data_IF_316768339411
#
_entry.id   IF_316768339411
#
_cell.length_a   1.000
_cell.length_b   1.000
_cell.length_c   1.000
_cell.angle_alpha   90.00
_cell.angle_beta   90.00
_cell.angle_gamma   90.00
#
_symmetry.space_group_name_H-M   'P 1'
#
loop_
_entity.id
_entity.type
_entity.pdbx_description
1 polymer ?
#
# COMPACT_ATOMS: atom_id res chain seq x y z
N UNK A 1 -27.30 25.39 8.53
CA UNK A 1 -26.15 24.81 8.99
C UNK A 1 -25.18 25.13 7.95
N UNK A 2 -23.81 25.95 8.32
CA UNK A 2 -23.29 26.85 7.55
C UNK A 2 -22.13 25.85 7.31
N UNK A 3 -21.73 25.98 6.39
CA UNK A 3 -20.05 24.74 5.83
C UNK A 3 -19.05 24.72 6.76
N UNK A 4 -18.52 26.24 7.16
CA UNK A 4 -17.70 26.22 8.17
C UNK A 4 -17.85 24.84 9.35
N UNK A 5 -19.01 24.74 9.80
CA UNK A 5 -19.62 23.83 11.16
C UNK A 5 -19.22 21.99 10.10
N UNK A 6 -19.33 22.10 8.96
CA UNK A 6 -19.54 20.82 8.48
C UNK A 6 -18.25 20.27 8.45
N UNK A 7 -17.46 21.46 8.03
CA UNK A 7 -15.98 21.00 7.89
C UNK A 7 -15.02 20.68 8.92
N UNK A 8 -15.69 21.67 10.30
CA UNK A 8 -15.04 21.46 11.58
C UNK A 8 -15.42 19.54 12.48
N UNK A 9 -16.70 19.42 11.93
CA UNK A 9 -17.47 18.09 12.10
C UNK A 9 -16.60 16.79 11.22
N UNK A 10 -16.50 16.70 9.88
CA UNK A 10 -15.27 16.48 9.63
C UNK A 10 -14.15 15.91 9.24
N UNK A 11 -13.47 17.16 9.94
CA UNK A 11 -11.74 16.79 10.16
C UNK A 11 -12.09 15.84 12.08
N UNK A 12 -12.90 16.61 13.10
CA UNK A 12 -12.89 15.89 14.33
C UNK A 12 -13.63 14.11 13.90
N UNK A 13 -14.58 14.13 13.06
CA UNK A 13 -14.89 12.37 12.93
C UNK A 13 -13.31 11.47 12.36
N UNK A 14 -12.91 12.53 11.58
CA UNK A 14 -11.75 11.75 10.75
C UNK A 14 -10.76 11.34 11.77
N UNK A 15 -10.00 12.53 12.70
CA UNK A 15 -9.77 12.54 14.06
C UNK A 15 -9.86 11.87 14.63
N UNK A 16 -11.11 11.42 15.51
CA UNK A 16 -11.42 10.41 16.29
C UNK A 16 -11.44 9.06 15.97
N UNK A 17 -12.08 9.17 15.11
CA UNK A 17 -12.61 7.31 14.19
C UNK A 17 -12.07 6.89 13.56
N UNK A 18 -11.50 7.71 12.36
CA UNK A 18 -10.60 7.59 11.53
C UNK A 18 -9.08 7.21 11.24
N UNK A 19 -8.45 7.99 11.88
CA UNK A 19 -7.12 8.08 12.19
C UNK A 19 -6.47 7.26 13.09
N UNK A 20 -5.28 6.70 12.29
CA UNK A 20 -4.48 5.52 12.96
C UNK A 20 -3.62 6.53 14.50
N UNK A 21 -4.34 5.89 15.51
CA UNK A 21 -3.48 6.37 16.92
C UNK A 21 -1.99 5.67 17.34
N UNK A 22 -2.04 5.87 18.67
CA UNK A 22 -0.65 5.39 19.01
C UNK A 22 -0.27 4.64 19.19
N UNK A 23 -1.34 3.60 19.47
CA UNK A 23 -1.22 2.29 20.09
C UNK A 23 -0.87 1.57 18.41
N UNK A 24 -1.83 1.79 17.56
CA UNK A 24 -1.52 1.33 16.17
C UNK A 24 -0.04 1.53 15.49
N UNK A 25 0.65 2.48 16.11
CA UNK A 25 1.61 3.14 15.60
C UNK A 25 2.66 2.51 15.98
N UNK A 26 2.65 1.87 17.49
CA UNK A 26 3.36 0.94 18.23
C UNK A 26 3.26 -0.40 17.70
N UNK A 27 1.94 -1.21 17.45
CA UNK A 27 1.99 -2.29 16.49
C UNK A 27 2.74 -2.44 15.46
N UNK A 28 2.94 -1.50 14.52
CA UNK A 28 3.10 -1.52 13.61
C UNK A 28 4.76 -1.20 13.49
N UNK A 29 5.47 -0.36 14.52
CA UNK A 29 6.65 -0.08 14.77
C UNK A 29 6.95 -1.71 15.15
N UNK A 30 6.45 -2.07 15.96
CA UNK A 30 6.79 -3.60 17.32
C UNK A 30 6.70 -4.72 15.73
N UNK A 31 5.97 -4.63 14.48
CA UNK A 31 6.09 -5.46 13.68
C UNK A 31 6.83 -5.37 12.22
N UNK A 32 6.94 -4.50 12.24
CA UNK A 32 8.27 -3.76 11.04
C UNK A 32 9.67 -4.25 11.62
N UNK A 33 9.66 -3.93 12.86
CA UNK A 33 11.13 -3.95 13.42
C UNK A 33 11.46 -5.87 13.15
N UNK A 34 10.40 -6.47 13.63
CA UNK A 34 10.53 -7.90 13.60
C UNK A 34 11.03 -8.51 11.80
N UNK A 35 10.54 -7.85 11.21
CA UNK A 35 10.42 -8.02 9.31
C UNK A 35 12.23 -7.83 9.26
N UNK A 36 12.68 -6.49 9.78
CA UNK A 36 13.73 -5.70 9.77
C UNK A 36 14.60 -6.86 9.92
N UNK A 37 14.65 -7.70 11.51
CA UNK A 37 15.75 -8.28 12.02
C UNK A 37 15.62 -9.84 11.09
N UNK A 38 14.37 -10.38 10.02
CA UNK A 38 15.05 -11.16 9.23
C UNK A 38 15.62 -10.87 7.61
N UNK A 39 15.20 -9.69 7.03
CA UNK A 39 14.93 -9.31 5.77
C UNK A 39 16.46 -8.22 5.49
N UNK A 40 17.06 -7.95 7.11
CA UNK A 40 17.74 -6.62 7.27
C UNK A 40 17.41 -5.25 7.30
N UNK A 41 17.76 -4.42 8.33
CA UNK A 41 16.82 -3.26 8.17
C UNK A 41 17.46 -2.12 7.16
N UNK A 42 18.52 -2.06 6.77
CA UNK A 42 18.77 -1.35 5.34
C UNK A 42 18.08 -2.02 4.29
N UNK A 43 17.59 -3.18 4.02
CA UNK A 43 16.82 -3.72 2.99
C UNK A 43 15.60 -3.71 2.74
N UNK A 44 14.90 -2.80 3.88
CA UNK A 44 13.45 -2.80 4.15
C UNK A 44 13.18 -1.53 3.60
N UNK A 45 11.81 -1.40 3.16
CA UNK A 45 11.60 -0.03 3.21
C UNK A 45 9.50 -0.26 3.54
N UNK A 46 9.26 0.79 4.00
CA UNK A 46 7.75 0.76 4.31
C UNK A 46 7.23 1.64 3.41
N UNK A 47 6.17 0.94 2.25
CA UNK A 47 5.26 1.73 1.38
C UNK A 47 4.12 1.40 1.55
N UNK A 48 3.68 1.83 0.02
CA UNK A 48 1.53 1.92 0.85
C UNK A 48 1.30 2.80 1.21
N UNK A 49 0.32 2.57 1.88
CA UNK A 49 -0.81 3.44 2.62
C UNK A 49 -0.66 3.99 4.29
N UNK A 50 0.59 3.41 4.41
CA UNK A 50 0.96 3.68 5.89
C UNK A 50 1.97 4.98 5.72
N UNK A 51 3.05 4.77 5.49
CA UNK A 51 3.96 5.71 5.03
C UNK A 51 3.38 7.47 4.22
N UNK A 52 2.77 7.07 3.83
CA UNK A 52 1.76 8.24 3.15
C UNK A 52 0.96 8.95 3.99
N UNK A 53 0.65 8.25 5.41
CA UNK A 53 -0.43 8.70 6.16
C UNK A 53 -1.77 8.92 5.86
N UNK A 54 -1.96 7.95 5.05
CA UNK A 54 -3.55 7.79 4.67
C UNK A 54 -4.16 6.21 4.75
N UNK A 55 -3.08 5.44 5.81
CA UNK A 55 -3.83 4.46 6.33
C UNK A 55 -4.85 4.68 7.23
N UNK A 56 -5.98 3.53 7.73
CA UNK A 56 -7.37 4.03 8.56
C UNK A 56 -6.94 2.79 9.32
N UNK A 57 -8.31 3.36 10.14
CA UNK A 57 -8.63 2.42 11.22
C UNK A 57 -10.20 1.36 10.67
N UNK A 58 -10.47 0.40 10.93
CA UNK A 58 -9.33 -0.56 11.55
C UNK A 58 -7.91 -0.43 10.70
N UNK A 59 -7.25 -0.87 11.17
CA UNK A 59 -5.21 -0.93 10.38
C UNK A 59 -5.49 -2.23 9.95
N UNK A 60 -5.50 -2.26 8.49
CA UNK A 60 -5.76 -3.44 7.78
C UNK A 60 -4.24 -4.15 7.08
N UNK A 61 -3.44 -3.66 6.93
CA UNK A 61 -2.20 -3.38 6.32
C UNK A 61 -0.69 -3.07 6.42
N UNK A 62 0.21 -3.88 6.25
CA UNK A 62 1.49 -3.18 5.96
C UNK A 62 2.10 -3.36 4.92
N UNK A 63 2.42 -2.40 4.16
CA UNK A 63 3.60 -3.29 3.15
C UNK A 63 4.57 -2.50 3.14
N UNK A 64 5.77 -3.72 3.00
CA UNK A 64 7.21 -3.46 3.01
C UNK A 64 7.80 -4.11 1.71
N UNK A 65 8.44 -2.81 1.13
CA UNK A 65 9.71 -3.48 -0.36
C UNK A 65 10.74 -4.23 0.40
N UNK A 66 11.14 -5.53 -0.11
CA UNK A 66 12.48 -5.64 0.11
C UNK A 66 13.18 -5.78 -0.90
N UNK A 67 14.25 -5.03 -0.25
CA UNK A 67 15.33 -4.66 -1.29
C UNK A 67 16.36 -5.80 -1.75
N UNK A 68 16.55 -6.36 -2.62
CA UNK A 68 17.24 -7.58 -2.64
C UNK A 68 18.92 -7.18 -3.46
N UNK A 69 18.79 -5.99 -3.65
CA UNK A 69 19.92 -5.14 -4.99
C UNK A 69 19.48 -4.63 -6.40
N UNK A 70 20.89 -4.63 -7.59
CA UNK A 70 20.07 -3.64 -8.24
C UNK A 70 19.88 -5.19 -9.03
N UNK A 71 19.05 -4.63 -10.36
CA UNK A 71 18.28 -5.27 -11.46
C UNK A 71 19.36 -5.65 -12.37
N UNK A 72 18.67 -6.53 -12.74
CA UNK A 72 19.84 -7.34 -13.89
C UNK A 72 18.36 -8.27 -14.84
N UNK A 73 18.48 -7.78 -15.58
CA UNK A 73 17.49 -8.38 -16.67
C UNK A 73 17.12 -9.86 -17.38
N UNK A 74 18.93 -10.15 -17.04
CA UNK A 74 19.10 -11.72 -17.46
C UNK A 74 19.53 -12.86 -16.53
N UNK A 75 18.95 -12.07 -14.73
CA UNK A 75 19.11 -12.96 -13.62
C UNK A 75 17.89 -13.63 -12.75
N UNK A 76 17.05 -12.83 -13.06
CA UNK A 76 15.78 -12.90 -12.26
C UNK A 76 14.51 -13.75 -12.11
N UNK A 77 14.23 -14.61 -11.92
CA UNK A 77 13.15 -15.88 -11.96
C UNK A 77 11.97 -14.92 -10.60
N UNK A 78 11.08 -14.82 -11.25
CA UNK A 78 9.72 -13.77 -10.31
C UNK A 78 9.51 -15.16 -8.96
N UNK A 79 9.17 -16.76 -9.71
CA UNK A 79 8.28 -18.09 -9.14
C UNK A 79 9.32 -18.09 -8.06
N UNK A 80 10.61 -18.58 -8.29
CA UNK A 80 11.87 -18.64 -7.82
C UNK A 80 12.20 -17.95 -6.52
N UNK A 81 12.05 -16.69 -6.87
CA UNK A 81 12.39 -15.57 -5.77
C UNK A 81 11.29 -15.60 -4.84
N UNK A 82 9.98 -15.29 -5.30
CA UNK A 82 9.10 -15.31 -3.93
C UNK A 82 9.09 -16.56 -3.22
N UNK A 83 9.26 -17.92 -3.69
CA UNK A 83 9.51 -19.28 -2.83
C UNK A 83 10.59 -18.76 -1.91
N UNK A 84 11.85 -18.46 -2.25
CA UNK A 84 12.75 -18.17 -1.85
C UNK A 84 12.87 -17.08 -0.64
N UNK A 85 12.11 -16.18 -0.65
CA UNK A 85 11.52 -15.52 0.02
C UNK A 85 10.24 -15.42 1.57
N UNK A 86 9.56 -16.63 0.64
CA UNK A 86 8.83 -17.30 2.02
C UNK A 86 8.99 -18.07 2.31
N UNK A 87 10.33 -18.80 2.33
CA UNK A 87 10.66 -20.17 3.16
C UNK A 87 11.52 -19.43 3.64
N UNK A 88 12.44 -18.47 3.44
CA UNK A 88 13.34 -17.73 4.50
C UNK A 88 12.47 -17.13 5.53
N UNK A 89 11.13 -16.67 5.46
CA UNK A 89 10.09 -15.80 6.37
C UNK A 89 9.85 -16.80 7.06
N UNK A 90 9.36 -17.79 6.58
CA UNK A 90 8.51 -18.90 7.85
C UNK A 90 9.89 -20.12 8.28
N UNK A 91 11.13 -19.67 8.04
CA UNK A 91 12.12 -20.33 8.72
C UNK A 91 12.90 -19.62 9.87
N UNK A 92 12.64 -18.46 9.97
CA UNK A 92 13.80 -17.35 10.40
C UNK A 92 12.88 -16.22 10.90
N UNK A 93 11.53 -16.03 10.41
CA UNK A 93 10.19 -14.99 11.46
C UNK A 93 10.05 -15.36 12.72
N UNK A 94 10.73 -14.68 13.19
CA UNK A 94 10.29 -14.39 14.96
C UNK A 94 8.39 -13.22 15.31
N UNK A 95 7.38 -14.16 15.60
CA UNK A 95 6.31 -13.22 15.94
C UNK A 95 6.46 -12.36 17.02
N UNK A 96 6.32 -11.02 16.78
CA UNK A 96 6.31 -10.25 18.02
C UNK A 96 5.11 -9.94 18.82
N UNK A 97 4.12 -11.01 18.09
CA UNK A 97 2.78 -10.46 18.56
C UNK A 97 2.03 -11.71 19.40
N UNK A 98 1.56 -11.40 20.26
CA UNK A 98 0.35 -13.18 20.97
C UNK A 98 -0.26 -13.50 19.85
N UNK A 99 -0.71 -12.81 18.45
CA UNK A 99 -1.22 -13.41 17.87
C UNK A 99 -1.06 -14.54 16.75
N UNK A 100 -2.08 -15.33 16.59
CA UNK A 100 -1.12 -16.67 15.25
C UNK A 100 -1.29 -15.78 13.78
N UNK A 101 -0.40 -16.29 13.16
CA UNK A 101 -0.35 -15.65 11.69
C UNK A 101 -0.09 -17.18 11.08
N UNK A 102 -0.41 -16.81 9.34
CA UNK A 102 0.09 -17.81 8.64
C UNK A 102 0.55 -16.96 7.34
N UNK A 103 1.40 -17.92 6.70
CA UNK A 103 2.35 -16.90 5.61
C UNK A 103 1.83 -17.62 4.17
N UNK A 104 1.60 -16.74 3.30
CA UNK A 104 1.08 -17.28 1.78
C UNK A 104 1.47 -16.51 0.68
N UNK A 105 1.43 -16.84 -0.68
CA UNK A 105 2.38 -16.22 -1.72
C UNK A 105 1.14 -15.72 -2.27
N UNK A 106 1.27 -14.78 -3.09
CA UNK A 106 0.42 -14.17 -3.77
C UNK A 106 1.00 -13.70 -4.96
N UNK A 107 0.48 -13.00 -6.03
CA UNK A 107 1.30 -12.52 -7.33
C UNK A 107 2.26 -12.20 -7.11
N UNK A 108 2.75 -11.10 -6.57
CA UNK A 108 3.90 -10.08 -6.34
C UNK A 108 4.24 -10.20 -5.23
N UNK A 109 3.21 -10.41 -3.93
CA UNK A 109 4.26 -10.40 -2.85
C UNK A 109 4.10 -11.81 -1.65
N UNK A 110 4.48 -11.97 -0.48
CA UNK A 110 4.58 -12.67 0.53
C UNK A 110 3.81 -12.08 1.73
N UNK A 111 2.43 -12.55 2.14
CA UNK A 111 1.39 -12.24 2.77
C UNK A 111 1.61 -13.10 4.16
N UNK A 112 1.88 -12.28 5.38
CA UNK A 112 1.72 -12.55 6.54
C UNK A 112 0.50 -12.14 6.98
N UNK A 113 -0.81 -12.95 7.39
CA UNK A 113 -1.94 -12.85 7.93
C UNK A 113 -2.00 -13.34 9.45
N UNK A 114 -2.02 -12.55 10.82
CA UNK A 114 -2.38 -11.97 11.33
C UNK A 114 -3.92 -12.29 11.92
N UNK A 115 -4.18 -12.99 13.19
CA UNK A 115 -5.28 -13.47 13.59
C UNK A 115 -5.69 -13.44 15.11
N UNK A 116 -6.80 -13.37 15.67
CA UNK A 116 -6.87 -13.11 16.99
C UNK A 116 -8.34 -14.24 16.49
N UNK A 117 -8.62 -15.07 17.45
CA UNK A 117 -9.53 -16.11 17.27
C UNK A 117 -10.37 -16.56 16.34
N UNK A 118 -9.29 -16.50 14.92
CA UNK A 118 -9.54 -17.30 14.03
C UNK A 118 -9.73 -15.90 12.66
N UNK A 119 -9.79 -14.66 12.93
CA UNK A 119 -10.76 -13.79 12.61
C UNK A 119 -9.00 -13.25 11.98
N UNK A 120 -8.95 -12.92 10.92
CA UNK A 120 -8.07 -11.80 10.06
C UNK A 120 -7.94 -10.25 10.80
N UNK A 121 -7.24 -9.84 11.49
CA UNK A 121 -6.99 -8.84 12.54
C UNK A 121 -5.88 -7.36 11.39
N UNK A 122 -4.90 -8.02 10.86
CA UNK A 122 -3.84 -7.29 10.57
C UNK A 122 -2.79 -8.22 9.44
N UNK A 123 -2.79 -7.47 8.05
CA UNK A 123 -2.03 -8.22 7.33
C UNK A 123 -0.21 -7.62 6.77
N UNK A 124 0.17 -8.03 6.27
CA UNK A 124 2.01 -7.78 6.50
C UNK A 124 2.13 -8.37 4.85
N UNK A 125 2.05 -7.55 3.87
CA UNK A 125 2.66 -7.66 2.35
C UNK A 125 4.04 -7.28 1.85
N UNK A 126 4.26 -8.59 1.93
CA UNK A 126 6.21 -8.27 1.72
C UNK A 126 6.60 -8.35 0.13
N UNK A 127 6.87 -7.32 -0.42
CA UNK A 127 7.51 -7.18 -2.44
C UNK A 127 8.75 -7.18 -2.20
N UNK A 128 9.16 -8.48 -2.43
CA UNK A 128 10.33 -8.30 -3.13
C UNK A 128 10.68 -7.58 -4.16
N UNK A 129 12.42 -6.60 -4.46
CA UNK A 129 12.33 -5.76 -5.53
C UNK A 129 13.53 -5.50 -5.62
N UNK A 130 14.11 -5.28 -7.01
CA UNK A 130 15.39 -4.97 -7.08
C UNK A 130 15.50 -3.19 -7.53
N UNK A 131 16.48 -2.60 -7.28
CA UNK A 131 16.31 -1.08 -7.87
C UNK A 131 16.73 -1.22 -9.51
N UNK A 132 16.29 -0.25 -9.87
CA UNK A 132 16.07 -0.10 -11.49
C UNK A 132 16.56 1.08 -11.69
N UNK A 133 15.71 2.32 -11.78
CA UNK A 133 16.12 3.52 -11.59
C UNK A 133 15.87 4.50 -11.08
N UNK A 134 16.18 6.03 -11.18
CA UNK A 134 15.87 6.89 -10.00
C UNK A 134 14.74 7.42 -10.65
N UNK A 135 13.43 8.33 -9.70
CA UNK A 135 12.30 8.94 -10.12
C UNK A 135 12.85 10.40 -10.34
N UNK A 136 11.71 11.50 -10.86
CA UNK A 136 11.69 12.82 -10.81
C UNK A 136 12.58 13.89 -9.35
N UNK A 137 12.38 12.79 -8.42
CA UNK A 137 12.90 13.26 -7.16
C UNK A 137 14.20 12.81 -6.53
N UNK A 138 15.14 12.17 -7.52
CA UNK A 138 16.65 11.52 -7.35
C UNK A 138 16.62 10.88 -6.49
N UNK A 139 15.17 9.54 -6.54
CA UNK A 139 14.69 8.43 -5.69
C UNK A 139 14.65 7.33 -6.44
N UNK A 140 14.79 5.94 -5.42
CA UNK A 140 15.35 4.98 -6.29
C UNK A 140 13.57 4.29 -6.55
N UNK A 141 13.59 3.98 -7.67
CA UNK A 141 12.21 3.53 -8.34
C UNK A 141 12.67 1.45 -8.50
N UNK A 142 11.79 1.02 -9.02
CA UNK A 142 12.21 -0.42 -8.56
C UNK A 142 11.35 -1.32 -9.51
N UNK A 143 12.42 -2.75 -9.60
CA UNK A 143 11.44 -3.76 -10.28
C UNK A 143 10.97 -4.92 -9.05
N UNK A 144 9.12 -4.85 -9.12
CA UNK A 144 8.75 -6.11 -8.16
C UNK A 144 8.35 -7.30 -9.22
N UNK A 145 7.96 -8.27 -8.65
CA UNK A 145 7.20 -9.33 -9.56
C UNK A 145 5.99 -9.41 -9.64
N UNK A 146 5.49 -9.78 -11.01
CA UNK A 146 4.27 -9.89 -10.96
C UNK A 146 3.94 -11.29 -11.60
N UNK A 147 3.56 -12.37 -11.20
CA UNK A 147 3.18 -13.77 -11.32
C UNK A 147 1.58 -13.23 -11.22
N UNK A 148 1.42 -13.78 -13.02
CA UNK A 148 -0.45 -13.79 -13.37
C UNK A 148 -1.04 -14.83 -12.66
N UNK A 149 -1.83 -14.92 -11.56
CA UNK A 149 -2.84 -15.71 -11.28
C UNK A 149 -3.16 -16.55 -12.36
N UNK A 150 -3.33 -18.01 -12.68
CA UNK A 150 -4.20 -18.48 -13.47
C UNK A 150 -5.48 -18.16 -14.12
N UNK A 151 -6.59 -17.59 -12.99
CA UNK A 151 -7.74 -17.00 -13.57
C UNK A 151 -7.44 -15.95 -14.13
N UNK A 152 -6.77 -14.83 -14.42
CA UNK A 152 -6.78 -14.03 -15.34
C UNK A 152 -5.87 -14.21 -17.10
N UNK A 153 -6.06 -15.55 -17.54
CA UNK A 153 -5.75 -15.60 -18.63
C UNK A 153 -5.68 -14.51 -19.82
N UNK A 154 -7.37 -13.60 -19.57
CA UNK A 154 -6.99 -12.58 -20.29
C UNK A 154 -6.36 -11.15 -20.34
N UNK A 155 -6.16 -11.04 -19.06
CA UNK A 155 -4.66 -10.20 -18.62
C UNK A 155 -3.59 -10.27 -19.18
N UNK A 156 -3.28 -11.66 -18.75
CA UNK A 156 -2.15 -12.43 -19.68
C UNK A 156 -2.08 -12.33 -21.44
N UNK A 157 -3.10 -12.39 -21.83
CA UNK A 157 -3.49 -12.23 -23.40
C UNK A 157 -3.49 -10.56 -23.43
N UNK A 158 -4.00 -9.92 -22.90
CA UNK A 158 -3.91 -8.18 -23.00
C UNK A 158 -2.58 -7.84 -23.54
N UNK A 159 -1.53 -8.10 -22.39
CA UNK A 159 -0.20 -7.52 -21.74
C UNK A 159 0.52 -8.70 -23.12
N UNK A 160 0.32 -9.60 -23.61
CA UNK A 160 1.02 -10.41 -24.40
C UNK A 160 0.63 -9.76 -25.89
N UNK A 161 -0.61 -8.58 -25.93
CA UNK A 161 -0.74 -8.12 -27.19
C UNK A 161 -0.07 -6.55 -27.83
N UNK A 162 0.08 -6.35 -25.99
CA UNK A 162 0.58 -5.06 -26.10
C UNK A 162 2.46 -5.12 -26.21
N UNK A 163 2.86 -6.37 -26.59
CA UNK A 163 4.68 -6.30 -26.27
C UNK A 163 5.10 -7.44 -27.12
N UNK A 164 4.94 -7.21 -28.23
CA UNK A 164 5.95 -7.42 -29.55
C UNK A 164 7.40 -6.56 -29.53
N UNK A 165 7.30 -5.46 -28.41
CA UNK A 165 8.74 -5.12 -28.16
C UNK A 165 9.23 -5.22 -26.63
N UNK A 166 9.80 -6.39 -26.62
CA UNK A 166 11.38 -5.99 -25.28
C UNK A 166 11.16 -5.87 -24.01
N UNK A 167 9.77 -7.01 -22.98
CA UNK A 167 9.28 -6.87 -22.15
C UNK A 167 9.89 -8.12 -21.29
N UNK A 168 10.75 -8.10 -20.47
CA UNK A 168 11.08 -9.19 -19.78
C UNK A 168 9.68 -9.61 -18.92
N UNK A 169 9.28 -11.16 -19.06
CA UNK A 169 8.03 -11.54 -18.53
C UNK A 169 7.90 -11.59 -17.09
N UNK A 170 7.09 -11.06 -16.60
CA UNK A 170 6.91 -11.51 -15.16
C UNK A 170 7.85 -10.36 -13.99
N UNK A 171 7.99 -8.52 -14.37
CA UNK A 171 8.21 -8.05 -13.85
C UNK A 171 7.74 -6.48 -14.11
N UNK A 172 7.21 -5.67 -12.50
CA UNK A 172 6.86 -4.46 -13.28
C UNK A 172 7.75 -3.48 -12.53
N UNK A 173 7.65 -1.96 -13.44
CA UNK A 173 8.42 -0.65 -12.58
C UNK A 173 7.34 -0.75 -11.98
N UNK A 174 8.07 -0.07 -10.62
CA UNK A 174 6.98 0.35 -9.70
C UNK A 174 7.95 2.10 -8.82
N UNK A 175 6.95 2.60 -8.51
CA UNK A 175 7.92 4.23 -7.79
C UNK A 175 7.23 4.09 -6.37
N UNK A 176 7.18 3.46 -5.39
CA UNK A 176 6.64 4.22 -4.29
C UNK A 176 7.04 5.28 -3.74
N UNK A 177 7.96 5.81 -3.87
CA UNK A 177 8.89 6.84 -3.17
C UNK A 177 8.16 8.24 -3.89
N UNK A 178 8.03 8.25 -4.56
CA UNK A 178 7.27 9.40 -5.80
C UNK A 178 6.07 9.18 -4.91
N UNK A 179 5.14 8.40 -5.27
CA UNK A 179 4.28 8.33 -4.26
C UNK A 179 4.03 9.16 -3.03
N UNK A 180 5.07 8.39 -2.44
CA UNK A 180 4.97 9.38 -0.69
C UNK A 180 5.25 10.77 -1.24
N UNK A 181 6.21 11.01 -1.76
CA UNK A 181 6.86 12.57 -1.81
C UNK A 181 5.41 13.22 -2.26
N UNK A 182 5.16 13.15 -3.70
CA UNK A 182 3.50 13.68 -4.14
C UNK A 182 2.57 13.70 -2.76
N UNK A 183 2.58 12.67 -2.02
CA UNK A 183 1.48 12.92 -1.08
C UNK A 183 1.95 13.49 0.18
N UNK A 184 2.80 13.74 0.21
CA UNK A 184 3.81 14.51 1.26
C UNK A 184 3.63 15.96 0.63
N UNK A 185 4.12 16.72 -0.44
CA UNK A 185 3.75 17.72 -1.16
C UNK A 185 2.45 18.54 -1.29
N UNK A 186 1.58 17.17 -1.68
CA UNK A 186 0.04 17.61 -1.47
C UNK A 186 -0.32 18.01 -0.13
N UNK A 187 -0.15 17.31 0.78
CA UNK A 187 -0.06 17.48 2.39
C UNK A 187 0.22 19.07 2.57
N UNK A 188 0.88 19.22 2.27
CA UNK A 188 1.78 20.26 2.74
C UNK A 188 1.06 21.54 2.59
N UNK A 189 1.07 21.49 1.20
CA UNK A 189 0.31 22.63 0.62
C UNK A 189 -1.19 23.26 1.02
N UNK A 190 -2.20 21.46 1.65
CA UNK A 190 -3.39 21.09 2.20
C UNK A 190 -3.60 20.46 2.82
N UNK A 191 -3.64 20.52 4.33
CA UNK A 191 -3.82 18.92 5.19
C UNK A 191 -5.04 18.63 5.17
N UNK A 192 -6.31 19.01 4.70
CA UNK A 192 -7.44 18.58 4.00
C UNK A 192 -7.55 17.50 3.36
N UNK A 193 -6.29 17.52 2.33
CA UNK A 193 -5.98 16.68 1.31
C UNK A 193 -6.15 14.81 2.28
N UNK A 194 -5.30 14.77 3.45
CA UNK A 194 -5.28 13.46 4.13
C UNK A 194 -6.51 12.84 4.54
N UNK A 195 -7.05 13.90 5.15
CA UNK A 195 -8.26 13.85 6.04
C UNK A 195 -9.46 13.57 5.33
N UNK A 196 -9.66 14.28 3.65
CA UNK A 196 -11.11 13.60 2.60
C UNK A 196 -9.60 12.23 2.11
N UNK A 197 -8.64 11.38 2.35
CA UNK A 197 -8.55 10.42 1.08
C UNK A 197 -9.07 9.71 2.70
N UNK A 198 -8.74 9.42 3.91
CA UNK A 198 -9.43 8.66 4.86
C UNK A 198 -10.79 8.59 4.77
N UNK A 199 -11.43 9.51 4.92
CA UNK A 199 -12.87 9.85 5.20
C UNK A 199 -13.25 8.96 3.87
N UNK A 200 -12.75 9.02 2.56
CA UNK A 200 -13.72 8.87 1.77
C UNK A 200 -13.10 7.18 1.49
N UNK A 201 -11.83 6.57 2.20
CA UNK A 201 -11.49 5.04 2.44
C UNK A 201 -12.69 4.98 2.82
N UNK A 202 -12.68 4.90 4.52
CA UNK A 202 -13.72 4.46 5.10
C UNK A 202 -15.46 4.64 4.88
N UNK A 203 -15.47 5.05 4.18
CA UNK A 203 -16.91 5.27 3.33
C UNK A 203 -16.94 4.26 2.09
N UNK A 204 -15.81 3.79 1.17
CA UNK A 204 -15.74 3.00 0.72
C UNK A 204 -15.53 1.72 1.48
N UNK A 205 -14.82 1.61 2.31
CA UNK A 205 -14.78 0.08 2.92
C UNK A 205 -16.28 -0.40 3.46
N UNK A 206 -17.14 0.31 4.02
CA UNK A 206 -18.49 0.50 4.62
C UNK A 206 -19.42 -0.19 3.49
N UNK A 207 -18.67 0.19 2.54
CA UNK A 207 -20.24 -0.21 0.80
C UNK A 207 -19.19 -1.61 0.31
N UNK A 208 -17.84 -1.89 0.89
CA UNK A 208 -17.45 -3.21 0.72
C UNK A 208 -18.12 -4.15 1.63
N UNK A 209 -18.24 -4.16 2.72
CA UNK A 209 -18.84 -4.49 3.59
C UNK A 209 -19.98 -5.19 3.35
N UNK A 210 -20.97 -4.19 2.51
CA UNK A 210 -22.34 -5.14 2.19
C UNK A 210 -22.19 -5.25 0.67
N UNK A 211 -21.09 -5.11 -0.01
CA UNK A 211 -20.99 -5.76 -1.49
C UNK A 211 -19.60 -6.02 -1.98
N UNK A 212 -19.43 -7.58 -1.45
CA UNK A 212 -18.41 -8.00 -1.85
C UNK A 212 -17.93 -7.53 -2.87
N UNK A 213 -18.60 -7.68 -4.30
CA UNK A 213 -18.04 -6.91 -5.60
C UNK A 213 -17.81 -5.36 -5.75
N UNK A 214 -17.30 -5.02 -4.78
CA UNK A 214 -16.97 -3.23 -4.73
C UNK A 214 -15.41 -3.36 -5.33
N UNK A 215 -14.98 -2.86 -6.72
CA UNK A 215 -14.10 -3.46 -7.17
C UNK A 215 -12.88 -1.77 -6.94
N UNK A 216 -13.58 -0.77 -6.49
CA UNK A 216 -12.61 0.56 -6.23
C UNK A 216 -11.59 0.16 -5.48
N UNK A 217 -10.34 0.04 -5.60
CA UNK A 217 -9.03 0.15 -4.70
C UNK A 217 -9.04 1.42 -4.07
N UNK A 218 -8.29 1.43 -2.77
CA UNK A 218 -8.24 2.51 -2.00
C UNK A 218 -6.86 3.71 -2.80
N UNK A 219 -5.87 2.81 -3.37
CA UNK A 219 -4.94 3.65 -4.06
C UNK A 219 -5.79 4.14 -5.12
N UNK A 220 -6.97 3.68 -5.98
CA UNK A 220 -7.66 4.79 -7.12
C UNK A 220 -8.10 6.10 -6.48
N UNK A 221 -8.59 5.69 -5.33
CA UNK A 221 -9.48 6.88 -4.69
C UNK A 221 -8.38 8.18 -4.02
N UNK A 222 -6.90 7.34 -3.64
CA UNK A 222 -6.21 8.76 -3.27
C UNK A 222 -5.73 9.02 -4.70
N UNK A 223 -5.46 8.39 -5.68
CA UNK A 223 -4.55 9.40 -6.91
C UNK A 223 -5.63 10.06 -7.76
N UNK A 224 -7.43 9.65 -7.29
CA UNK A 224 -8.36 11.20 -7.36
C UNK A 224 -8.63 12.36 -6.92
N UNK A 225 -8.11 12.25 -5.44
CA UNK A 225 -7.85 13.23 -4.41
C UNK A 225 -7.09 14.19 -4.52
N UNK A 226 -5.36 13.58 -4.73
CA UNK A 226 -4.77 13.67 -5.57
C UNK A 226 -4.39 15.02 -6.10
N UNK A 227 -5.52 14.47 -7.83
CA UNK A 227 -6.04 15.34 -8.60
C UNK A 227 -6.68 16.45 -8.65
N UNK A 228 -7.69 16.36 -7.61
CA UNK A 228 -8.50 17.50 -6.92
C UNK A 228 -7.07 18.56 -5.75
N UNK A 229 -6.63 18.02 -5.36
CA UNK A 229 -5.84 18.91 -4.58
C UNK A 229 -4.97 19.44 -5.46
N UNK A 230 -4.48 18.97 -6.59
CA UNK A 230 -3.49 19.73 -7.62
C UNK A 230 -3.97 20.78 -8.16
N UNK A 231 -5.47 20.47 -8.61
CA UNK A 231 -6.16 21.30 -9.44
C UNK A 231 -6.61 22.72 -8.48
N UNK A 232 -6.98 22.15 -6.96
CA UNK A 232 -7.81 23.57 -6.70
C UNK A 232 -7.05 23.40 -5.26
N UNK A 233 -5.93 24.25 -4.77
CA UNK A 233 -5.19 23.90 -3.15
C UNK A 233 -5.61 24.62 -2.42
N UNK A 234 -6.73 25.48 -2.67
CA UNK A 234 -8.07 26.05 -1.65
C UNK A 234 -8.89 24.95 -0.91
N UNK A 235 -9.44 24.02 -1.37
CA UNK A 235 -10.18 22.77 -1.73
C UNK A 235 -10.49 22.71 -0.23
N UNK A 236 -11.57 22.76 0.49
CA UNK A 236 -12.18 22.38 1.77
C UNK A 236 -12.59 21.14 1.95
N UNK A 237 -12.82 20.46 2.74
CA UNK A 237 -12.69 19.03 3.65
C UNK A 237 -13.75 19.00 2.15
N UNK A 238 -15.02 19.78 3.34
CA UNK A 238 -16.59 19.68 2.59
C UNK A 238 -16.53 19.49 0.94
N UNK A 239 -15.96 20.49 0.67
CA UNK A 239 -16.28 20.21 -1.30
C UNK A 239 -15.91 19.00 -1.82
N UNK A 240 -14.30 18.71 -1.18
CA UNK A 240 -13.66 17.46 -1.77
C UNK A 240 -14.08 16.15 -1.71
N UNK A 241 -15.11 16.30 -0.17
CA UNK A 241 -15.95 14.67 -0.12
C UNK A 241 -17.31 14.86 -1.34
N UNK A 242 -17.97 15.99 -0.83
CA UNK A 242 -18.87 15.83 -2.20
C UNK A 242 -18.68 16.07 -3.51
N UNK A 243 -17.64 16.59 -4.07
CA UNK A 243 -17.01 16.34 -5.40
C UNK A 243 -16.51 15.14 -5.65
N UNK A 244 -16.53 14.10 -4.87
CA UNK A 244 -16.09 12.61 -4.82
C UNK A 244 -17.00 11.90 -5.31
N UNK A 245 -18.15 12.15 -4.06
CA UNK A 245 -19.58 11.37 -3.39
C UNK A 245 -20.50 11.74 -4.59
#
# INVERSE_FOLDING_TARGET
>A
MIKSNFNSKFCQYVQDNISIVEKDRKFVSDVYKSFQDVLGGNNTLQIGSYPRFTAIRPLHDLDILYILGEWDKNDHNPVSLLQSVQNKIKNEYVNPTKHTYNVSLQSHSITIVFKEHGEEIFAVDIVPAYVYSDNEFDQDTYKVPEIAEQKHIKRKQFYKQLQESDIDMGWIHTDPRGYIEITKQVNEVNNDFRRVVKFIKAWKNSHKEEKEEFKLKSFHIEQVIIQYYQENTELEIFDAIFKFL
#
